data_IF_023425598390
#
_entry.id   IF_023425598390
#
_cell.length_a   1.000
_cell.length_b   1.000
_cell.length_c   1.000
_cell.angle_alpha   90.00
_cell.angle_beta   90.00
_cell.angle_gamma   90.00
#
_symmetry.space_group_name_H-M   'P 1'
#
loop_
_entity.id
_entity.type
_entity.pdbx_description
1 polymer ?
#
# COMPACT_ATOMS: atom_id res chain seq x y z
N UNK A 1 18.31 -0.97 -11.00
CA UNK A 1 18.24 -0.73 -9.19
C UNK A 1 19.66 -1.71 -8.96
N UNK A 2 20.37 -0.90 -7.96
CA UNK A 2 21.52 -1.44 -6.94
C UNK A 2 20.84 -2.69 -6.29
N UNK A 3 21.46 -4.04 -5.96
CA UNK A 3 21.21 -4.75 -5.66
C UNK A 3 22.55 -5.39 -4.64
N UNK A 4 22.35 -5.49 -3.56
CA UNK A 4 23.71 -6.02 -2.46
C UNK A 4 23.39 -7.47 -2.26
N UNK A 5 24.03 -8.13 -2.55
CA UNK A 5 24.57 -9.85 -1.86
C UNK A 5 24.50 -9.31 -0.25
N UNK A 6 23.46 -10.36 0.13
CA UNK A 6 23.20 -11.00 1.65
C UNK A 6 23.54 -12.27 1.57
N UNK A 7 23.95 -12.69 2.90
CA UNK A 7 23.82 -14.09 2.81
C UNK A 7 23.18 -14.23 4.80
N UNK A 8 22.27 -15.30 4.41
CA UNK A 8 21.25 -15.18 5.92
C UNK A 8 20.97 -16.46 5.88
N UNK A 9 20.92 -16.72 7.54
CA UNK A 9 20.59 -18.19 7.42
C UNK A 9 18.79 -18.59 7.74
N UNK A 10 18.39 -19.28 7.17
CA UNK A 10 17.20 -19.58 7.20
C UNK A 10 16.38 -20.70 7.89
N UNK A 11 15.55 -21.14 8.59
CA UNK A 11 14.93 -22.22 9.27
C UNK A 11 15.01 -22.83 8.25
N UNK A 12 14.92 -24.61 8.57
CA UNK A 12 15.09 -25.83 7.75
C UNK A 12 12.99 -25.40 6.70
N UNK A 13 12.05 -25.67 7.71
CA UNK A 13 11.11 -25.35 7.37
C UNK A 13 10.39 -24.45 6.67
N UNK A 14 10.96 -23.27 7.27
CA UNK A 14 10.69 -21.97 6.07
C UNK A 14 11.19 -22.30 4.56
N UNK A 15 12.25 -22.42 4.77
CA UNK A 15 13.29 -22.55 3.12
C UNK A 15 12.24 -24.09 2.58
N UNK A 16 11.87 -25.00 3.04
CA UNK A 16 10.93 -25.73 2.50
C UNK A 16 10.01 -25.35 1.99
N UNK A 17 9.30 -24.60 2.88
CA UNK A 17 7.78 -23.94 2.19
C UNK A 17 8.41 -22.72 1.22
N UNK A 18 9.21 -22.16 1.35
CA UNK A 18 9.35 -21.33 0.39
C UNK A 18 10.39 -21.81 -0.92
N UNK A 19 10.56 -22.91 -1.24
CA UNK A 19 10.91 -23.63 -2.07
C UNK A 19 9.87 -24.27 -2.54
N UNK A 20 9.10 -24.85 -2.26
CA UNK A 20 7.53 -25.24 -2.94
C UNK A 20 6.82 -24.20 -3.41
N UNK A 21 6.45 -22.83 -2.85
CA UNK A 21 5.86 -22.39 -2.85
C UNK A 21 6.45 -20.76 -4.44
N UNK A 22 7.77 -20.93 -4.34
CA UNK A 22 8.09 -20.19 -5.47
C UNK A 22 8.81 -20.72 -6.08
N UNK A 23 9.11 -20.78 -7.83
CA UNK A 23 9.78 -21.07 -8.27
C UNK A 23 11.35 -21.04 -8.66
N UNK A 24 12.10 -21.69 -9.13
CA UNK A 24 13.25 -21.47 -9.14
C UNK A 24 14.03 -20.35 -9.80
N UNK A 25 14.70 -19.60 -9.42
CA UNK A 25 15.34 -18.31 -10.17
C UNK A 25 14.27 -17.15 -9.70
N UNK A 26 12.82 -17.05 -8.79
CA UNK A 26 12.21 -15.80 -8.17
C UNK A 26 12.32 -15.86 -6.94
N UNK A 27 13.49 -16.42 -5.92
CA UNK A 27 12.90 -16.78 -4.77
C UNK A 27 13.88 -15.27 -4.05
N UNK A 28 14.66 -14.99 -5.23
CA UNK A 28 15.58 -13.53 -4.21
C UNK A 28 13.93 -12.42 -4.63
N UNK A 29 13.66 -12.34 -5.73
CA UNK A 29 12.22 -11.30 -5.44
C UNK A 29 11.38 -11.47 -4.91
N UNK A 30 11.06 -13.12 -3.95
CA UNK A 30 10.18 -12.98 -3.52
C UNK A 30 10.47 -12.82 -2.00
N UNK A 31 11.71 -13.14 -1.89
CA UNK A 31 12.11 -12.21 0.22
C UNK A 31 12.27 -11.10 0.02
N UNK A 32 12.59 -10.80 -1.35
CA UNK A 32 12.73 -9.10 -1.40
C UNK A 32 10.77 -8.32 -1.52
N UNK A 33 10.43 -8.78 -2.03
CA UNK A 33 8.84 -8.52 -1.62
C UNK A 33 8.20 -8.40 -0.22
N UNK A 34 8.48 -9.57 0.37
CA UNK A 34 8.17 -9.96 1.62
C UNK A 34 9.06 -9.27 2.83
N UNK A 35 10.15 -8.80 2.89
CA UNK A 35 10.90 -7.74 2.83
C UNK A 35 10.32 -6.44 3.10
N UNK A 36 10.33 -5.92 1.46
CA UNK A 36 9.67 -4.94 1.51
C UNK A 36 8.49 -4.60 2.02
N UNK A 37 7.45 -5.47 2.29
CA UNK A 37 5.96 -5.21 2.32
C UNK A 37 5.75 -5.52 4.38
N UNK A 38 6.87 -6.05 4.86
CA UNK A 38 7.16 -5.44 6.21
C UNK A 38 7.61 -4.43 6.82
N UNK A 39 8.67 -3.82 5.87
CA UNK A 39 9.85 -2.70 6.04
C UNK A 39 8.89 -1.57 5.66
N UNK A 40 8.06 -1.23 4.41
CA UNK A 40 6.48 -0.57 4.36
C UNK A 40 6.33 -0.52 5.64
N UNK A 41 6.02 -0.11 6.80
CA UNK A 41 5.85 0.31 7.80
C UNK A 41 4.46 0.45 7.70
N UNK A 42 3.18 -0.42 7.92
CA UNK A 42 1.86 -0.06 7.81
C UNK A 42 1.99 1.31 8.12
N UNK A 43 1.28 1.66 6.65
CA UNK A 43 0.81 2.98 6.17
C UNK A 43 0.52 3.53 6.74
N UNK A 44 0.25 4.45 7.77
CA UNK A 44 -0.59 4.87 8.51
C UNK A 44 -1.76 5.86 7.71
N UNK A 45 -2.56 4.86 7.39
CA UNK A 45 -3.24 5.50 6.33
C UNK A 45 -4.58 6.91 6.79
N UNK A 46 -4.34 6.78 8.23
CA UNK A 46 -5.05 7.47 8.65
C UNK A 46 -3.99 8.86 8.50
N UNK A 47 -2.77 8.64 8.87
CA UNK A 47 -2.06 9.93 8.55
C UNK A 47 -2.01 10.33 7.60
N UNK A 48 -1.67 9.27 6.57
CA UNK A 48 -1.35 10.00 4.56
C UNK A 48 -3.00 10.44 4.47
N UNK A 49 -3.98 9.54 4.90
CA UNK A 49 -5.65 10.44 4.44
C UNK A 49 -5.60 11.79 4.84
N UNK A 50 -5.34 12.05 6.37
CA UNK A 50 -5.29 13.49 6.75
C UNK A 50 -4.92 14.74 6.52
N UNK A 51 -3.28 14.25 6.27
CA UNK A 51 -2.48 14.65 5.14
C UNK A 51 -3.41 15.23 4.16
N UNK A 52 -3.95 14.05 2.85
CA UNK A 52 -4.22 14.50 1.33
C UNK A 52 -5.53 15.38 1.81
N UNK A 53 -6.53 15.07 2.67
CA UNK A 53 -8.21 15.86 2.68
C UNK A 53 -7.71 17.37 3.15
N UNK A 54 -6.40 17.17 4.14
CA UNK A 54 -6.01 18.69 4.17
C UNK A 54 -5.32 19.69 2.68
N UNK A 55 -4.75 19.04 2.14
CA UNK A 55 -3.85 19.69 1.30
C UNK A 55 -5.12 20.09 0.34
N UNK A 56 -6.13 19.38 0.39
CA UNK A 56 -7.27 19.22 -0.49
C UNK A 56 -8.52 19.85 -0.25
N UNK A 57 -8.54 20.47 0.79
CA UNK A 57 -9.61 20.87 1.47
C UNK A 57 -9.89 22.11 0.99
N UNK A 58 -9.59 22.95 0.01
CA UNK A 58 -10.01 23.97 -0.78
C UNK A 58 -11.04 23.87 -2.08
N UNK A 59 -10.02 22.73 -3.07
CA UNK A 59 -10.70 21.78 -3.51
C UNK A 59 -12.15 21.11 -3.65
N UNK A 60 -12.19 20.45 -2.59
CA UNK A 60 -13.54 19.52 -2.21
C UNK A 60 -14.27 20.75 -1.33
N UNK A 61 -13.93 22.14 -1.00
CA UNK A 61 -15.44 23.24 -0.49
C UNK A 61 -15.52 23.35 -1.77
N UNK A 62 -14.62 23.98 -2.76
CA UNK A 62 -15.63 24.33 -4.18
C UNK A 62 -16.07 23.57 -4.78
N UNK A 63 -15.69 22.24 -4.63
CA UNK A 63 -16.45 20.67 -5.88
C UNK A 63 -18.30 21.12 -4.97
N UNK A 64 -17.89 20.46 -3.59
CA UNK A 64 -19.41 20.74 -2.61
C UNK A 64 -19.98 21.86 -3.21
N UNK A 65 -19.55 22.99 -3.30
CA UNK A 65 -20.55 24.19 -3.54
C UNK A 65 -21.09 24.38 -4.83
N UNK A 66 -20.37 23.92 -5.83
CA UNK A 66 -20.93 23.91 -7.13
C UNK A 66 -21.97 22.86 -7.56
N UNK A 67 -21.62 21.14 -6.59
CA UNK A 67 -22.98 20.36 -6.53
C UNK A 67 -24.01 20.87 -5.33
N UNK A 68 -24.03 21.18 -4.96
CA UNK A 68 -24.78 21.56 -3.39
C UNK A 68 -26.46 21.73 -3.95
N UNK A 69 -26.51 22.44 -4.90
CA UNK A 69 -27.83 22.49 -5.86
C UNK A 69 -28.11 21.10 -6.10
N UNK A 70 -27.96 20.14 -6.83
CA UNK A 70 -28.00 18.82 -7.28
C UNK A 70 -27.97 17.98 -5.83
N UNK A 71 -27.61 18.28 -4.63
CA UNK A 71 -27.93 17.10 -3.57
C UNK A 71 -29.43 17.82 -3.10
N UNK A 72 -30.06 18.51 -3.68
CA UNK A 72 -31.42 19.21 -3.07
C UNK A 72 -32.25 18.32 -3.86
N UNK A 73 -32.23 18.47 -5.09
CA UNK A 73 -32.81 17.79 -6.09
C UNK A 73 -33.27 16.20 -6.05
N UNK A 74 -32.17 15.73 -5.75
CA UNK A 74 -31.90 14.03 -5.77
C UNK A 74 -32.42 13.59 -4.56
N UNK A 75 -32.60 14.21 -3.41
CA UNK A 75 -32.83 12.98 -2.49
C UNK A 75 -34.53 13.05 -2.70
N UNK A 76 -35.16 11.40 -2.98
CA UNK A 76 -36.24 11.31 -2.88
C UNK A 76 -37.01 11.78 -1.10
N UNK A 77 -38.11 11.98 -0.99
CA UNK A 77 -39.36 12.09 -0.11
C UNK A 77 -39.17 11.00 0.33
#
# INVERSE_FOLDING_TARGET
>A
MQTQRINISLPYNILKHLNQAVSKGKRSRFIASAVSEKLTKKRDVEKELSKSLKANYNFYKTVAKEWSATEVEGWPE
#
